data_IF_238326687411
#
_entry.id   IF_238326687411
#
_cell.length_a   1.000
_cell.length_b   1.000
_cell.length_c   1.000
_cell.angle_alpha   90.00
_cell.angle_beta   90.00
_cell.angle_gamma   90.00
#
_symmetry.space_group_name_H-M   'P 1'
#
loop_
_entity.id
_entity.type
_entity.pdbx_description
1 polymer ?
#
# COMPACT_ATOMS: atom_id res chain seq x y z
N UNK A 1 -1.50 -31.14 -11.00
CA UNK A 1 -1.09 -31.54 -9.82
C UNK A 1 0.00 -30.53 -10.24
N UNK A 2 0.40 -29.35 -9.31
CA UNK A 2 0.03 -28.96 -8.00
C UNK A 2 -0.59 -27.86 -7.92
N UNK A 3 -1.85 -28.13 -7.52
CA UNK A 3 -2.21 -26.77 -7.27
C UNK A 3 -1.52 -26.50 -5.98
N UNK A 4 -0.53 -25.55 -5.52
CA UNK A 4 0.22 -25.42 -5.37
C UNK A 4 0.19 -25.91 -3.72
N UNK A 5 1.31 -26.46 -2.85
CA UNK A 5 1.60 -27.26 -1.87
C UNK A 5 1.40 -25.74 -0.79
N UNK A 6 1.71 -24.73 -1.37
CA UNK A 6 1.68 -23.87 -0.65
C UNK A 6 0.24 -23.03 0.01
N UNK A 7 -0.52 -23.20 -1.12
CA UNK A 7 -2.36 -22.80 -0.85
C UNK A 7 -3.09 -23.63 -0.09
N UNK A 8 -2.39 -25.14 0.08
CA UNK A 8 -3.52 -25.85 1.12
C UNK A 8 -2.71 -25.71 2.35
N UNK A 9 -1.27 -25.26 2.69
CA UNK A 9 -0.63 -25.31 3.85
C UNK A 9 -1.33 -23.76 4.54
N UNK A 10 -1.18 -23.12 3.51
CA UNK A 10 -1.63 -20.99 4.06
C UNK A 10 -3.41 -21.66 4.98
N UNK A 11 -4.51 -22.75 3.87
CA UNK A 11 -5.45 -22.77 4.63
C UNK A 11 -5.67 -23.55 5.59
N UNK A 12 -4.54 -24.52 6.03
CA UNK A 12 -4.21 -25.35 7.11
C UNK A 12 -4.05 -24.63 8.17
N UNK A 13 -3.63 -23.47 7.94
CA UNK A 13 -3.30 -22.63 9.06
C UNK A 13 -4.06 -21.63 9.93
N UNK A 14 -5.17 -21.87 9.49
CA UNK A 14 -6.82 -21.25 10.15
C UNK A 14 -7.64 -22.65 10.74
N UNK A 15 -6.90 -24.01 10.44
CA UNK A 15 -7.49 -25.26 10.56
C UNK A 15 -7.75 -24.83 12.43
N UNK A 16 -9.04 -25.47 13.11
CA UNK A 16 -9.46 -25.35 14.48
C UNK A 16 -8.51 -26.08 15.39
N UNK A 17 -7.44 -27.58 14.80
CA UNK A 17 -6.88 -28.60 14.94
C UNK A 17 -5.35 -27.99 15.31
N UNK A 18 -5.27 -27.99 16.69
CA UNK A 18 -3.82 -27.21 17.11
C UNK A 18 -2.48 -28.27 15.94
N UNK A 19 -2.67 -29.15 15.78
CA UNK A 19 -1.45 -30.46 15.09
C UNK A 19 -1.37 -30.03 13.46
N UNK A 20 -3.02 -29.84 13.00
CA UNK A 20 -2.74 -29.22 11.46
C UNK A 20 -2.04 -28.48 11.27
N UNK A 21 -2.61 -26.78 11.82
CA UNK A 21 -2.08 -25.37 12.15
C UNK A 21 -0.64 -25.49 12.19
N UNK A 22 -0.30 -26.30 13.28
CA UNK A 22 1.44 -26.33 14.05
C UNK A 22 2.15 -26.89 12.60
N UNK A 23 1.67 -28.10 12.09
CA UNK A 23 2.20 -28.27 10.89
C UNK A 23 2.58 -27.94 9.90
N UNK A 24 1.63 -27.05 9.57
CA UNK A 24 1.29 -26.29 8.07
C UNK A 24 2.12 -25.26 8.29
N UNK A 25 2.41 -24.57 9.67
CA UNK A 25 3.12 -23.40 10.30
C UNK A 25 4.77 -23.49 10.12
N UNK A 26 4.88 -24.79 10.24
CA UNK A 26 6.39 -25.36 9.93
C UNK A 26 6.60 -25.59 8.67
N UNK A 27 5.55 -26.29 7.75
CA UNK A 27 5.64 -26.13 6.35
C UNK A 27 6.07 -24.92 5.59
N UNK A 28 4.92 -23.97 6.08
CA UNK A 28 5.46 -22.69 5.51
C UNK A 28 6.88 -21.86 5.94
N UNK A 29 7.47 -22.11 7.28
CA UNK A 29 8.97 -21.49 7.78
C UNK A 29 9.63 -22.05 6.91
N UNK A 30 9.65 -23.55 6.67
CA UNK A 30 10.87 -24.20 6.42
C UNK A 30 10.43 -24.01 4.39
N UNK A 31 9.63 -23.74 3.92
CA UNK A 31 9.58 -23.37 2.44
C UNK A 31 10.32 -21.56 2.59
N UNK A 32 9.87 -20.96 3.48
CA UNK A 32 10.91 -19.33 3.58
C UNK A 32 11.70 -20.00 3.35
N UNK A 33 12.85 -20.53 4.30
CA UNK A 33 14.14 -20.83 4.57
C UNK A 33 14.64 -21.53 3.85
N UNK A 34 14.00 -21.83 3.00
CA UNK A 34 14.46 -22.89 1.76
C UNK A 34 15.04 -22.15 0.58
N UNK A 35 14.37 -21.29 0.25
CA UNK A 35 14.07 -20.27 -0.44
C UNK A 35 12.98 -19.35 -0.88
N UNK A 36 13.64 -17.80 -0.26
CA UNK A 36 12.62 -16.99 0.16
C UNK A 36 12.31 -16.30 -1.32
N UNK A 37 12.99 -16.22 -2.12
CA UNK A 37 12.34 -15.52 -3.16
C UNK A 37 11.18 -16.61 -3.96
N UNK A 38 11.49 -17.64 -3.81
CA UNK A 38 10.18 -18.84 -4.40
C UNK A 38 9.04 -18.69 -3.52
N UNK A 39 9.75 -18.56 -2.33
CA UNK A 39 8.25 -18.55 -0.96
C UNK A 39 7.41 -17.50 -1.70
N UNK A 40 7.72 -16.14 -1.80
CA UNK A 40 7.14 -15.14 -2.07
C UNK A 40 6.29 -14.90 -3.45
N UNK A 41 7.13 -15.29 -4.24
CA UNK A 41 6.47 -15.54 -5.55
C UNK A 41 5.07 -16.48 -5.67
N UNK A 42 5.35 -17.83 -4.71
CA UNK A 42 4.42 -18.83 -4.38
C UNK A 42 2.99 -17.93 -3.89
N UNK A 43 3.34 -17.12 -2.70
CA UNK A 43 2.57 -16.48 -1.83
C UNK A 43 1.38 -15.12 -3.38
N UNK A 44 2.39 -14.53 -3.32
CA UNK A 44 2.14 -13.64 -5.24
C UNK A 44 0.76 -14.18 -5.64
N UNK A 45 1.02 -15.31 -6.52
CA UNK A 45 0.25 -16.21 -7.05
C UNK A 45 -1.28 -17.11 -6.12
N UNK A 46 -1.01 -16.80 -4.90
CA UNK A 46 -2.33 -17.69 -3.90
C UNK A 46 -2.95 -16.33 -3.73
N UNK A 47 -2.25 -15.06 -3.61
CA UNK A 47 -2.84 -13.97 -3.63
C UNK A 47 -3.86 -13.30 -4.77
N UNK A 48 -3.16 -13.34 -5.76
CA UNK A 48 -3.89 -12.92 -6.95
C UNK A 48 -4.57 -14.07 -7.56
N UNK A 49 -4.89 -14.62 -7.63
CA UNK A 49 -5.85 -16.07 -7.89
C UNK A 49 -6.96 -15.86 -7.72
N UNK A 50 -7.70 -15.15 -8.10
CA UNK A 50 -9.53 -14.63 -8.29
C UNK A 50 -10.33 -15.73 -7.87
N UNK A 51 -9.85 -17.07 -8.34
CA UNK A 51 -10.75 -18.26 -7.89
C UNK A 51 -10.70 -18.83 -6.67
N UNK A 52 -9.59 -18.44 -5.70
CA UNK A 52 -9.59 -18.81 -4.25
C UNK A 52 -10.32 -17.84 -3.29
N UNK A 53 -10.74 -18.40 -2.07
CA UNK A 53 -11.14 -17.66 -1.10
C UNK A 53 -10.92 -16.13 -0.69
N UNK A 54 -11.18 -15.44 -0.03
CA UNK A 54 -11.00 -13.96 -0.13
C UNK A 54 -10.08 -14.18 1.01
N UNK A 55 -10.30 -14.83 2.27
CA UNK A 55 -9.55 -15.34 3.30
C UNK A 55 -8.47 -15.65 2.89
N UNK A 56 -8.37 -16.86 2.12
CA UNK A 56 -7.26 -17.07 1.53
C UNK A 56 -6.31 -16.47 1.48
N UNK A 57 -6.67 -15.81 0.24
CA UNK A 57 -5.72 -14.44 -0.51
C UNK A 57 -5.45 -13.77 0.54
N UNK A 58 -5.89 -13.15 1.50
CA UNK A 58 -5.83 -12.24 2.41
C UNK A 58 -4.77 -13.24 3.05
N UNK A 59 -5.06 -13.97 3.43
CA UNK A 59 -3.85 -14.83 4.39
C UNK A 59 -1.92 -14.59 3.89
N UNK A 60 -2.43 -15.25 2.44
CA UNK A 60 -1.39 -14.92 1.49
C UNK A 60 -0.44 -13.68 1.32
N UNK A 61 -1.53 -12.47 1.26
CA UNK A 61 -0.78 -11.72 1.59
C UNK A 61 -0.39 -10.97 2.51
N UNK A 62 -1.13 -11.21 4.04
CA UNK A 62 -0.33 -11.32 5.27
C UNK A 62 1.12 -11.71 5.20
N UNK A 63 1.30 -12.81 4.52
CA UNK A 63 2.27 -12.99 4.75
C UNK A 63 3.63 -12.49 3.90
N UNK A 64 2.90 -11.79 3.06
CA UNK A 64 4.00 -11.02 2.42
C UNK A 64 4.63 -9.99 2.43
N UNK A 65 3.26 -9.37 3.64
CA UNK A 65 3.41 -8.01 4.32
C UNK A 65 4.43 -8.26 5.18
N UNK A 66 4.12 -9.04 6.31
CA UNK A 66 5.38 -9.73 7.83
C UNK A 66 6.28 -10.08 7.23
N UNK A 67 6.70 -10.60 5.45
CA UNK A 67 8.08 -10.49 5.53
C UNK A 67 9.06 -9.88 5.20
N UNK A 68 8.24 -8.37 4.82
CA UNK A 68 8.61 -7.37 4.54
C UNK A 68 8.42 -6.01 5.63
N UNK A 69 7.69 -6.46 6.60
CA UNK A 69 7.67 -5.27 8.09
C UNK A 69 7.95 -6.06 9.42
N UNK A 70 9.11 -4.54 9.77
CA UNK A 70 8.58 -5.30 11.38
C UNK A 70 8.31 -4.19 12.03
N UNK A 71 8.18 -4.11 13.65
CA UNK A 71 8.08 -3.14 14.64
C UNK A 71 9.80 -2.92 14.86
N UNK A 72 10.12 -3.88 15.12
CA UNK A 72 11.89 -3.72 15.42
C UNK A 72 12.77 -2.84 14.43
N UNK A 73 13.11 -1.82 14.80
CA UNK A 73 14.35 -0.82 13.47
C UNK A 73 15.21 -1.97 12.71
N UNK A 74 15.86 -2.74 13.52
CA UNK A 74 17.10 -3.48 13.22
C UNK A 74 16.02 -4.20 12.41
N UNK A 75 15.54 -5.30 12.63
CA UNK A 75 14.95 -6.09 11.77
C UNK A 75 14.37 -5.45 10.49
N UNK A 76 13.40 -4.17 10.75
CA UNK A 76 12.70 -3.92 9.47
C UNK A 76 14.19 -3.15 8.73
N UNK A 77 14.79 -2.56 8.74
CA UNK A 77 16.71 -2.43 8.39
C UNK A 77 16.62 -4.04 7.56
N UNK A 78 16.69 -4.85 7.78
CA UNK A 78 17.11 -6.15 7.15
C UNK A 78 16.39 -6.72 6.30
N UNK A 79 15.12 -6.58 6.51
CA UNK A 79 14.03 -6.72 5.42
C UNK A 79 13.86 -5.75 4.43
N UNK A 80 14.41 -4.72 4.67
CA UNK A 80 14.66 -3.54 3.49
C UNK A 80 16.13 -3.71 2.46
N UNK A 81 16.94 -4.15 3.34
CA UNK A 81 18.23 -5.11 2.24
C UNK A 81 18.02 -6.05 1.95
N UNK A 82 16.69 -6.73 2.26
CA UNK A 82 16.21 -8.07 1.70
C UNK A 82 15.74 -7.97 0.27
N UNK A 83 14.68 -7.05 0.76
CA UNK A 83 13.71 -6.68 -0.61
C UNK A 83 14.79 -5.55 -1.71
N UNK A 84 15.96 -5.17 -1.14
CA UNK A 84 16.25 -4.14 -1.77
C UNK A 84 17.17 -5.15 -3.11
N UNK A 85 17.54 -6.35 -2.02
CA UNK A 85 18.58 -7.12 -2.97
C UNK A 85 17.76 -8.38 -4.02
N UNK A 86 16.30 -8.41 -4.04
CA UNK A 86 15.65 -8.94 -4.86
C UNK A 86 15.69 -9.40 -6.31
N UNK A 87 15.85 -9.92 -7.00
CA UNK A 87 15.55 -10.19 -8.50
C UNK A 87 14.87 -9.53 -9.02
N UNK A 88 15.19 -8.43 -9.62
CA UNK A 88 14.53 -7.14 -10.37
C UNK A 88 13.44 -7.89 -11.15
N UNK A 89 12.88 -8.69 -11.85
CA UNK A 89 11.99 -9.86 -12.47
C UNK A 89 10.84 -9.97 -11.52
N UNK A 90 11.17 -10.67 -10.38
CA UNK A 90 10.68 -11.01 -9.50
C UNK A 90 9.83 -9.75 -8.46
N UNK A 91 10.31 -9.14 -8.61
CA UNK A 91 10.17 -7.33 -7.90
C UNK A 91 9.32 -6.70 -9.00
N UNK A 92 9.43 -6.53 -10.27
CA UNK A 92 8.33 -6.09 -11.19
C UNK A 92 7.17 -6.93 -11.14
N UNK A 93 7.36 -8.01 -11.34
CA UNK A 93 5.84 -9.14 -11.14
C UNK A 93 4.85 -9.33 -9.82
N UNK A 94 5.48 -8.82 -8.48
CA UNK A 94 5.07 -8.76 -7.71
C UNK A 94 4.41 -7.19 -7.82
N UNK A 95 4.79 -6.18 -7.89
CA UNK A 95 4.08 -4.57 -8.18
C UNK A 95 3.49 -5.07 -9.25
N UNK A 96 3.58 -5.32 -10.48
CA UNK A 96 2.47 -5.65 -11.27
C UNK A 96 1.36 -6.21 -10.95
N UNK A 97 1.30 -7.44 -10.34
CA UNK A 97 0.07 -8.26 -9.42
C UNK A 97 -0.41 -7.44 -8.37
N UNK A 98 0.29 -6.15 -7.79
CA UNK A 98 -0.17 -5.97 -6.94
C UNK A 98 -1.36 -4.73 -7.68
N UNK A 99 -0.33 -3.66 -8.56
CA UNK A 99 -1.56 -2.88 -9.20
C UNK A 99 -2.85 -3.27 -9.75
N UNK A 100 -2.52 -4.50 -10.33
CA UNK A 100 -3.56 -5.10 -10.99
C UNK A 100 -5.07 -5.36 -10.22
N UNK A 101 -4.39 -5.85 -8.65
CA UNK A 101 -5.61 -6.37 -7.78
C UNK A 101 -6.23 -4.95 -7.75
N UNK A 102 -5.74 -3.71 -7.32
CA UNK A 102 -6.14 -2.27 -7.48
C UNK A 102 -7.38 -2.02 -8.36
N UNK A 103 -6.94 -2.26 -9.10
CA UNK A 103 -8.31 -1.98 -10.92
C UNK A 103 -8.76 -2.98 -11.22
N UNK A 104 -8.85 -4.56 -10.25
CA UNK A 104 -10.13 -4.85 -10.41
C UNK A 104 -10.81 -5.04 -9.39
N UNK A 105 -12.32 -5.00 -9.81
CA UNK A 105 -13.19 -5.21 -8.50
C UNK A 105 -13.09 -6.36 -8.02
N UNK A 106 -12.21 -6.59 -6.64
CA UNK A 106 -11.37 -7.92 -5.81
C UNK A 106 -12.26 -7.20 -4.25
N UNK A 107 -12.53 -8.02 -3.17
CA UNK A 107 -13.47 -8.06 -1.91
C UNK A 107 -12.32 -7.11 -1.64
N UNK A 108 -13.04 -6.10 -0.27
CA UNK A 108 -12.12 -4.88 0.22
C UNK A 108 -11.35 -5.30 0.98
N UNK A 109 -11.32 -7.00 1.59
CA UNK A 109 -9.89 -7.44 2.46
C UNK A 109 -8.39 -7.74 1.58
N UNK A 110 -9.20 -7.82 0.31
CA UNK A 110 -7.49 -8.05 -0.34
C UNK A 110 -7.69 -6.77 -0.82
N UNK A 111 -7.85 -5.57 -0.93
CA UNK A 111 -7.89 -4.92 -1.47
C UNK A 111 -6.60 -3.70 -0.35
N UNK A 112 -7.83 -4.05 0.67
CA UNK A 112 -6.81 -3.12 1.75
C UNK A 112 -5.29 -4.35 2.45
N UNK A 113 -5.06 -5.09 2.11
CA UNK A 113 -3.66 -5.97 2.17
C UNK A 113 -2.79 -5.69 1.20
N UNK A 114 -3.65 -5.46 -0.05
CA UNK A 114 -2.61 -5.06 -1.35
C UNK A 114 -2.29 -3.38 -0.60
N UNK A 115 -2.86 -2.83 -0.63
CA UNK A 115 -2.50 -1.01 -0.04
C UNK A 115 -1.38 -1.24 0.83
N UNK A 116 -1.61 -2.22 1.77
CA UNK A 116 -0.48 -2.24 2.82
C UNK A 116 0.96 -2.83 2.53
N UNK A 117 0.93 -4.19 1.69
CA UNK A 117 2.18 -4.57 0.83
C UNK A 117 3.05 -2.82 -0.16
N UNK A 118 1.60 -2.75 -0.93
CA UNK A 118 2.17 -1.66 -1.81
C UNK A 118 3.16 -0.49 -0.57
N UNK A 119 1.98 -0.29 0.47
CA UNK A 119 2.39 1.01 1.36
C UNK A 119 4.36 0.57 1.65
N UNK A 120 4.09 -0.73 2.40
CA UNK A 120 6.03 -1.27 2.73
C UNK A 120 6.81 -1.74 1.42
N UNK A 121 6.61 -1.64 0.40
CA UNK A 121 7.18 -1.72 -0.49
C UNK A 121 7.85 -0.32 -1.11
N UNK A 122 6.92 0.40 -1.39
CA UNK A 122 7.20 1.96 -1.62
C UNK A 122 7.29 2.73 -0.38
N UNK A 123 7.34 2.35 0.35
CA UNK A 123 8.42 3.30 2.00
C UNK A 123 9.90 2.67 1.73
N UNK A 124 10.02 1.16 1.74
CA UNK A 124 10.99 0.60 1.33
C UNK A 124 12.16 1.33 0.35
N UNK A 125 11.51 1.84 -0.78
CA UNK A 125 12.59 2.41 -1.81
C UNK A 125 12.40 3.78 -1.90
N UNK A 126 11.67 4.46 -0.96
CA UNK A 126 11.19 5.58 -1.42
C UNK A 126 12.64 6.51 0.11
N UNK A 127 12.44 5.51 1.13
CA UNK A 127 13.46 5.64 2.39
C UNK A 127 15.30 5.22 2.20
N UNK A 128 15.08 4.56 0.78
CA UNK A 128 16.47 4.41 0.64
C UNK A 128 16.63 5.26 -0.62
N UNK A 129 16.17 6.49 -0.72
CA UNK A 129 16.72 7.43 -2.04
C UNK A 129 16.57 6.48 -3.44
N UNK A 130 15.70 5.83 -3.27
CA UNK A 130 15.39 4.85 -5.06
C UNK A 130 13.81 5.68 -5.58
N UNK A 131 13.75 5.59 -7.07
CA UNK A 131 12.50 6.21 -7.17
C UNK A 131 11.59 4.82 -7.40
N UNK A 132 10.01 5.09 -6.67
CA UNK A 132 8.92 4.49 -6.80
C UNK A 132 8.41 4.08 -7.92
N UNK A 133 8.45 3.39 -8.47
CA UNK A 133 7.26 3.33 -9.81
C UNK A 133 5.96 2.64 -9.14
N UNK A 134 5.45 2.21 -7.96
CA UNK A 134 4.36 2.17 -7.28
C UNK A 134 3.39 3.83 -7.14
N UNK A 135 4.54 4.71 -6.30
CA UNK A 135 4.28 5.59 -5.68
C UNK A 135 3.37 6.56 -7.37
N UNK A 136 4.01 6.50 -8.48
CA UNK A 136 4.35 6.68 -9.64
C UNK A 136 2.87 6.44 -10.32
N UNK A 137 2.78 5.35 -10.44
CA UNK A 137 1.11 4.20 -10.74
C UNK A 137 0.12 4.98 -9.65
N UNK A 138 0.20 4.39 -8.50
CA UNK A 138 -0.83 5.28 -7.77
C UNK A 138 -1.17 6.60 -8.05
N UNK A 139 -0.20 7.76 -7.95
CA UNK A 139 -0.77 8.99 -8.76
C UNK A 139 -1.17 9.44 -9.75
N UNK A 140 -0.70 8.49 -10.67
CA UNK A 140 -1.50 8.08 -12.29
C UNK A 140 -3.07 7.72 -12.01
N UNK A 141 -2.97 6.69 -11.51
CA UNK A 141 -4.47 6.17 -11.08
C UNK A 141 -5.29 6.85 -10.76
N UNK A 142 -5.27 8.05 -9.64
CA UNK A 142 -5.94 8.79 -8.91
C UNK A 142 -6.39 9.99 -10.13
N UNK A 143 -5.69 9.91 -11.04
CA UNK A 143 -5.88 10.94 -12.20
C UNK A 143 -6.86 10.42 -13.44
N UNK A 144 -7.09 9.34 -13.04
CA UNK A 144 -7.82 8.48 -14.29
C UNK A 144 -9.24 8.45 -13.83
N UNK A 145 -10.10 8.17 -15.08
CA UNK A 145 -11.44 8.44 -14.70
C UNK A 145 -12.08 7.28 -14.02
N UNK A 146 -11.60 6.10 -13.91
CA UNK A 146 -12.05 5.15 -13.48
C UNK A 146 -12.47 4.92 -11.65
N UNK A 147 -13.28 4.78 -11.38
CA UNK A 147 -13.83 5.81 -10.14
C UNK A 147 -13.56 4.88 -9.45
N UNK A 148 -13.18 3.26 -9.40
CA UNK A 148 -13.01 1.99 -8.39
C UNK A 148 -11.25 1.80 -8.69
N UNK A 149 -10.50 2.23 -9.56
CA UNK A 149 -9.36 2.79 -9.51
C UNK A 149 -8.46 3.35 -8.92
N UNK A 150 -9.40 4.79 -8.99
CA UNK A 150 -9.00 5.91 -8.77
C UNK A 150 -9.33 5.73 -6.82
N UNK A 151 -10.09 5.07 -6.33
CA UNK A 151 -10.52 5.05 -5.02
C UNK A 151 -9.55 4.18 -4.15
N UNK A 152 -9.36 3.55 -5.00
CA UNK A 152 -8.56 1.99 -4.77
C UNK A 152 -6.91 2.51 -4.21
N UNK A 153 -6.78 3.32 -5.41
CA UNK A 153 -5.21 4.01 -5.49
C UNK A 153 -4.80 5.16 -4.53
N UNK A 154 -6.30 6.09 -4.21
CA UNK A 154 -5.84 6.98 -3.33
C UNK A 154 -6.40 6.69 -1.66
N UNK A 155 -6.69 5.20 -1.35
CA UNK A 155 -7.02 4.97 0.09
C UNK A 155 -5.15 3.96 0.22
N UNK A 156 -4.69 3.29 -1.22
CA UNK A 156 -3.44 3.05 -1.05
C UNK A 156 -2.54 4.18 -0.66
N UNK A 157 -2.40 5.54 -1.59
CA UNK A 157 -1.72 6.16 -1.49
C UNK A 157 -1.81 6.98 0.12
N UNK A 158 -3.48 6.57 0.79
CA UNK A 158 -2.91 7.17 1.94
C UNK A 158 -2.55 6.54 3.06
N UNK A 159 -2.06 4.78 2.76
CA UNK A 159 -1.02 4.21 3.66
C UNK A 159 -0.20 4.52 3.37
N UNK A 160 0.51 5.17 2.36
CA UNK A 160 1.80 5.21 2.01
C UNK A 160 2.67 6.26 2.67
N UNK A 161 1.14 7.22 2.40
CA UNK A 161 1.63 8.48 3.07
C UNK A 161 1.64 9.04 4.67
N UNK A 162 0.55 7.90 5.07
CA UNK A 162 0.68 7.94 6.77
C UNK A 162 2.38 6.97 7.17
N UNK A 163 3.04 5.64 6.05
CA UNK A 163 3.60 4.95 7.09
C UNK A 163 4.91 5.80 6.29
N UNK A 164 4.96 6.75 6.25
CA UNK A 164 6.47 7.87 5.56
C UNK A 164 6.38 8.62 6.74
N UNK A 165 5.14 9.15 6.72
CA UNK A 165 5.25 10.42 7.80
C UNK A 165 5.25 9.94 8.82
N UNK A 166 4.80 8.79 9.75
CA UNK A 166 5.39 7.97 10.78
C UNK A 166 6.86 7.87 11.45
N UNK A 167 7.28 7.43 9.65
CA UNK A 167 8.73 7.12 9.78
C UNK A 167 10.05 8.06 10.03
N UNK A 168 9.10 9.34 9.42
CA UNK A 168 10.17 10.74 9.29
C UNK A 168 9.81 11.06 10.50
N UNK A 169 8.56 11.39 11.53
CA UNK A 169 8.54 11.72 12.58
C UNK A 169 9.57 11.36 13.58
N UNK A 170 9.70 9.81 13.40
CA UNK A 170 10.74 8.77 14.85
C UNK A 170 11.63 9.30 14.33
N UNK A 171 12.20 9.29 13.05
CA UNK A 171 14.02 9.03 12.33
C UNK A 171 14.25 10.83 12.14
N UNK A 172 13.29 12.04 12.37
CA UNK A 172 13.59 13.22 12.26
C UNK A 172 14.18 13.32 10.83
N UNK A 173 13.74 12.94 10.22
CA UNK A 173 14.02 12.77 8.81
C UNK A 173 13.31 13.10 7.45
N UNK A 174 13.66 14.23 6.91
CA UNK A 174 12.78 14.56 6.10
C UNK A 174 12.73 14.19 4.47
N UNK A 175 13.34 12.77 4.04
CA UNK A 175 13.81 12.85 2.76
C UNK A 175 13.53 11.75 2.12
N UNK A 176 12.16 11.59 2.37
CA UNK A 176 11.14 10.35 1.67
C UNK A 176 11.11 10.65 0.44
N UNK A 177 10.54 11.98 0.36
CA UNK A 177 9.74 12.23 -0.93
C UNK A 177 10.21 13.31 -1.71
N UNK A 178 10.43 13.16 -2.89
CA UNK A 178 11.47 14.37 -3.36
C UNK A 178 10.19 15.56 -4.11
N UNK A 179 10.78 16.64 -4.21
CA UNK A 179 9.87 17.73 -4.17
C UNK A 179 9.36 17.71 -5.23
N UNK A 180 9.30 16.74 -6.70
CA UNK A 180 8.91 16.43 -7.82
C UNK A 180 7.85 15.21 -7.92
N UNK A 181 8.13 14.30 -6.43
CA UNK A 181 6.91 13.57 -6.32
C UNK A 181 5.65 14.42 -5.51
N UNK A 182 6.34 15.38 -4.27
CA UNK A 182 5.35 15.79 -3.67
C UNK A 182 4.20 16.59 -4.55
N UNK A 183 4.99 17.54 -5.64
CA UNK A 183 4.20 18.05 -6.29
C UNK A 183 3.27 17.35 -7.19
N UNK A 184 4.07 16.09 -7.75
CA UNK A 184 2.71 15.11 -8.32
C UNK A 184 1.60 14.61 -7.62
N UNK A 185 1.97 14.37 -6.18
CA UNK A 185 0.78 13.96 -5.54
C UNK A 185 0.20 15.30 -4.80
N UNK A 186 0.21 16.22 -4.86
CA UNK A 186 -0.90 17.67 -4.54
C UNK A 186 -1.80 18.02 -5.38
N UNK A 187 -0.91 17.85 -6.88
CA UNK A 187 -1.85 17.76 -8.05
C UNK A 187 -3.33 16.66 -8.36
N UNK A 188 -2.70 15.73 -7.80
CA UNK A 188 -3.79 14.34 -8.56
C UNK A 188 -4.54 14.53 -6.73
N UNK A 189 -4.20 15.45 -5.53
CA UNK A 189 -5.08 14.67 -4.49
C UNK A 189 -5.65 16.08 -5.02
N UNK A 190 -5.10 17.09 -5.10
CA UNK A 190 -6.26 18.40 -5.36
C UNK A 190 -7.35 18.12 -6.68
N UNK A 191 -6.83 17.99 -7.47
CA UNK A 191 -7.92 17.62 -8.99
C UNK A 191 -8.88 16.78 -8.32
N UNK A 192 -8.15 15.86 -7.31
CA UNK A 192 -9.61 14.37 -7.09
C UNK A 192 -10.13 15.11 -6.09
N UNK A 193 -10.00 16.27 -5.23
CA UNK A 193 -10.97 16.50 -4.40
C UNK A 193 -11.85 17.63 -4.98
N UNK A 194 -11.03 17.96 -5.88
CA UNK A 194 -12.52 19.22 -6.79
C UNK A 194 -13.65 18.51 -7.60
N UNK A 195 -13.50 16.91 -7.72
CA UNK A 195 -14.18 16.67 -8.74
C UNK A 195 -15.47 15.71 -7.79
N UNK A 196 -16.20 15.51 -8.34
CA UNK A 196 -17.36 14.65 -7.74
C UNK A 196 -17.04 13.49 -7.53
N UNK A 197 -16.83 12.67 -6.03
CA UNK A 197 -16.73 11.55 -5.50
C UNK A 197 -17.21 10.91 -4.61
N UNK A 198 -17.28 9.45 -4.31
CA UNK A 198 -17.97 8.89 -2.32
C UNK A 198 -17.47 9.64 -1.48
N UNK A 199 -18.01 9.63 -0.50
CA UNK A 199 -17.12 10.15 0.86
C UNK A 199 -15.63 9.73 1.07
N UNK A 200 -16.31 8.20 0.81
CA UNK A 200 -14.58 7.41 1.54
C UNK A 200 -13.80 7.49 0.32
N UNK A 201 -13.53 7.79 -0.84
CA UNK A 201 -12.60 8.28 -1.51
C UNK A 201 -12.31 9.88 -1.34
N UNK A 202 -12.78 10.99 -0.98
CA UNK A 202 -12.79 12.48 -0.54
C UNK A 202 -11.92 12.31 0.80
N UNK A 203 -12.60 11.60 1.84
CA UNK A 203 -12.22 11.06 3.02
C UNK A 203 -10.54 10.25 3.15
N UNK A 204 -10.07 9.65 2.09
CA UNK A 204 -8.54 8.78 1.78
C UNK A 204 -7.57 10.31 1.12
N UNK A 205 -8.54 10.87 0.32
CA UNK A 205 -7.94 12.54 -0.47
C UNK A 205 -7.68 13.48 0.90
N UNK A 206 -8.34 13.55 1.86
CA UNK A 206 -7.97 14.26 2.86
C UNK A 206 -7.28 14.21 3.83
N UNK A 207 -6.90 12.60 3.92
CA UNK A 207 -5.98 11.92 4.59
C UNK A 207 -4.79 11.90 4.01
N UNK A 208 -4.68 11.78 2.73
CA UNK A 208 -2.93 11.70 2.06
C UNK A 208 -2.54 13.26 2.69
N UNK A 209 -3.74 14.35 1.88
CA UNK A 209 -3.22 15.98 2.22
C UNK A 209 -2.83 15.99 3.70
N UNK A 210 -3.72 15.50 4.41
CA UNK A 210 -3.10 15.98 6.29
C UNK A 210 -1.59 15.16 6.45
N UNK A 211 -1.39 13.90 5.79
CA UNK A 211 -0.59 13.39 5.99
C UNK A 211 1.20 14.17 5.28
N UNK A 212 0.88 14.55 4.32
CA UNK A 212 1.70 15.47 3.87
C UNK A 212 2.33 16.49 4.40
N UNK A 213 1.15 17.39 4.96
CA UNK A 213 1.62 18.75 5.53
C UNK A 213 2.90 18.79 5.70
N UNK A 214 3.57 17.80 6.14
CA UNK A 214 4.92 18.15 7.57
C UNK A 214 6.04 17.99 6.26
N UNK A 215 6.02 17.89 5.09
CA UNK A 215 6.55 18.01 3.47
C UNK A 215 6.75 19.05 2.57
N UNK A 216 5.45 19.69 2.57
CA UNK A 216 5.34 20.46 1.68
C UNK A 216 5.07 22.27 2.04
N UNK A 217 5.99 22.04 2.53
CA UNK A 217 6.92 23.36 3.27
C UNK A 217 7.38 24.39 2.13
N UNK A 218 7.76 23.78 1.04
CA UNK A 218 8.05 24.58 -0.21
C UNK A 218 6.61 24.88 -0.94
N UNK A 219 6.35 24.39 -1.04
CA UNK A 219 4.66 24.22 -1.96
C UNK A 219 3.99 25.81 -0.95
N UNK A 220 4.02 25.64 0.29
CA UNK A 220 3.17 26.79 1.35
C UNK A 220 4.44 27.86 0.96
N UNK A 221 5.64 28.25 1.08
CA UNK A 221 6.37 29.31 0.32
C UNK A 221 5.62 30.16 -0.86
N UNK A 222 5.35 29.27 -1.81
CA UNK A 222 4.92 29.92 -2.93
C UNK A 222 3.10 29.92 -3.01
N UNK A 223 3.01 31.13 -2.94
CA UNK A 223 1.70 31.78 -2.52
C UNK A 223 0.45 31.24 -3.49
N UNK A 224 0.48 31.00 -4.47
CA UNK A 224 -0.41 30.51 -5.80
C UNK A 224 -0.46 29.08 -5.28
N UNK A 225 0.19 28.18 -4.46
CA UNK A 225 -0.17 26.56 -4.35
C UNK A 225 -0.57 26.73 -2.97
N UNK A 226 -0.18 27.48 -2.17
CA UNK A 226 -0.45 27.65 -0.52
C UNK A 226 -2.00 27.78 -0.67
N UNK A 227 -2.18 28.62 -1.63
CA UNK A 227 -3.98 29.67 -1.31
C UNK A 227 -4.95 28.72 -2.25
N UNK A 228 -4.26 27.49 -3.27
CA UNK A 228 -4.99 26.25 -3.88
C UNK A 228 -4.94 25.55 -2.87
N UNK A 229 -4.25 25.26 -1.68
CA UNK A 229 -3.94 23.77 -0.64
C UNK A 229 -5.02 24.76 0.08
N UNK A 230 -4.91 25.50 0.96
CA UNK A 230 -6.02 26.01 1.88
C UNK A 230 -7.23 26.42 1.29
N UNK A 231 -7.49 26.65 0.07
CA UNK A 231 -8.94 26.69 -0.31
C UNK A 231 -9.67 25.30 -0.81
N UNK A 232 -8.97 24.48 -0.94
CA UNK A 232 -9.29 22.76 -1.25
C UNK A 232 -9.27 21.97 0.17
N UNK A 233 -8.78 22.46 1.46
CA UNK A 233 -8.84 22.13 2.81
C UNK A 233 -10.36 22.84 3.31
N UNK A 234 -10.57 23.99 3.12
CA UNK A 234 -11.93 24.45 3.56
C UNK A 234 -12.77 24.67 2.88
N UNK A 235 -13.07 23.44 1.42
CA UNK A 235 -14.23 23.57 0.84
C UNK A 235 -14.41 22.19 1.00
N UNK A 236 -13.44 21.54 1.20
CA UNK A 236 -13.61 19.72 1.87
C UNK A 236 -14.49 19.46 2.76
N UNK A 237 -13.96 20.87 3.71
CA UNK A 237 -14.89 20.47 4.95
C UNK A 237 -16.01 21.54 5.20
N UNK A 238 -16.71 21.93 4.19
CA UNK A 238 -17.56 22.56 3.62
C UNK A 238 -19.07 21.40 3.01
N UNK A 239 -18.57 20.00 3.53
CA UNK A 239 -19.51 18.97 2.77
C UNK A 239 -20.95 19.20 3.59
N UNK A 240 -21.99 19.62 3.11
CA UNK A 240 -23.16 19.90 3.75
C UNK A 240 -24.68 18.88 3.21
N UNK A 241 -23.91 17.99 3.54
CA UNK A 241 -24.81 16.87 3.27
C UNK A 241 -23.99 15.54 4.22
N UNK A 242 -23.98 16.05 5.65
CA UNK A 242 -23.76 15.37 6.87
C UNK A 242 -24.96 15.83 7.42
N UNK A 243 -25.94 14.50 7.45
CA UNK A 243 -26.78 13.72 8.08
C UNK A 243 -26.29 13.80 9.37
N UNK A 244 -26.47 15.16 10.39
CA UNK A 244 -26.31 14.97 11.78
C UNK A 244 -26.91 13.66 12.01
N UNK A 245 -25.80 12.92 12.74
CA UNK A 245 -25.95 11.58 13.92
C UNK A 245 -26.77 11.93 14.59
N UNK A 246 -28.42 11.92 14.84
CA UNK A 246 -28.93 12.23 16.03
C UNK A 246 -28.83 11.22 17.19
#
# INVERSE_FOLDING_TARGET
MESSNIGKNLYATVDPNINIRSEAENKLKLAKESNFVQYINQLSNEFCKSENDPYLRQIAGLLIKNAFTSKDNYESEEKARTWLNFPEDIKMELKNNLLVLLSQQSDKIVIGTACQIISIIAKIELSHNKSSELLHKLVNNIIEKNAYTKKSSTVCLAYLTEDIADVCNESKSKYAFTQPDLDLILTAIINSLCEPAEESTHCANMKVLYNLMSFIEHNFKTQVERDIIMKTVIDGCKDTERQSVQ
#
